data_IF_384529676294
#
_entry.id   IF_384529676294
#
_cell.length_a   1.000
_cell.length_b   1.000
_cell.length_c   1.000
_cell.angle_alpha   90.00
_cell.angle_beta   90.00
_cell.angle_gamma   90.00
#
_symmetry.space_group_name_H-M   'P 1'
#
loop_
_entity.id
_entity.type
_entity.pdbx_description
1 polymer ?
#
# COMPACT_ATOMS: atom_id res chain seq x y z
N UNK A 1 -2.41 24.74 59.00
CA UNK A 1 -3.21 23.41 58.97
C UNK A 1 -2.69 21.91 58.39
N UNK A 2 -1.76 20.66 59.07
CA UNK A 2 -1.36 19.51 58.23
C UNK A 2 -2.44 18.95 57.54
N UNK A 3 -4.06 19.01 58.35
CA UNK A 3 -5.24 18.39 57.67
C UNK A 3 -5.47 18.82 56.21
N UNK A 4 -5.69 20.35 56.42
CA UNK A 4 -6.18 20.48 54.95
C UNK A 4 -4.84 20.35 53.96
N UNK A 5 -3.66 19.68 53.90
CA UNK A 5 -2.96 19.47 52.99
C UNK A 5 -3.07 17.58 52.87
N UNK A 6 -3.60 16.81 53.74
CA UNK A 6 -3.76 15.31 53.46
C UNK A 6 -4.95 15.33 52.56
N UNK A 7 -5.89 16.35 52.84
CA UNK A 7 -7.63 16.50 52.62
C UNK A 7 -6.98 16.62 50.78
N UNK A 8 -6.30 17.88 50.30
CA UNK A 8 -6.40 18.04 49.14
C UNK A 8 -5.80 16.40 48.34
N UNK A 9 -4.65 16.14 48.77
CA UNK A 9 -4.10 14.84 48.25
C UNK A 9 -4.43 14.10 48.17
N UNK A 10 -5.36 13.20 48.81
CA UNK A 10 -7.09 12.45 48.86
C UNK A 10 -7.69 12.57 47.72
N UNK A 11 -8.33 13.60 47.84
CA UNK A 11 -8.92 14.60 46.36
C UNK A 11 -8.78 14.54 45.26
N UNK A 12 -7.37 14.57 44.88
CA UNK A 12 -6.25 14.50 44.00
C UNK A 12 -5.75 13.38 43.55
N UNK A 13 -5.80 12.44 43.92
CA UNK A 13 -5.65 10.85 44.20
C UNK A 13 -7.15 10.19 43.71
N UNK A 14 -8.01 10.42 44.46
CA UNK A 14 -9.64 9.59 44.22
C UNK A 14 -9.91 10.14 42.83
N UNK A 15 -9.64 11.88 42.03
CA UNK A 15 -10.03 12.09 40.99
C UNK A 15 -8.99 11.55 39.94
N UNK A 16 -7.77 11.29 40.19
CA UNK A 16 -6.81 10.33 39.17
C UNK A 16 -7.39 8.69 39.21
N UNK A 17 -8.07 8.40 40.17
CA UNK A 17 -8.20 6.59 40.34
C UNK A 17 -9.99 6.80 39.67
N UNK A 18 -11.21 7.87 39.37
CA UNK A 18 -12.09 7.60 38.55
C UNK A 18 -11.67 7.70 37.26
N UNK A 19 -10.62 8.49 36.88
CA UNK A 19 -10.39 8.85 35.47
C UNK A 19 -9.86 7.78 34.84
N UNK A 20 -8.69 6.83 35.40
CA UNK A 20 -8.07 5.78 35.05
C UNK A 20 -9.47 4.31 34.89
N UNK A 21 -10.11 4.50 36.08
CA UNK A 21 -11.28 3.86 36.25
C UNK A 21 -12.00 4.08 34.62
N UNK A 22 -12.41 5.04 34.34
CA UNK A 22 -13.21 5.49 32.86
C UNK A 22 -12.43 4.73 32.02
N UNK A 23 -11.65 5.32 31.54
CA UNK A 23 -10.74 5.00 30.83
C UNK A 23 -10.48 3.61 30.13
N UNK A 24 -10.49 2.83 31.16
CA UNK A 24 -10.16 0.97 31.18
C UNK A 24 -11.22 0.68 30.87
N UNK A 25 -12.25 1.53 31.72
CA UNK A 25 -13.97 1.04 30.75
C UNK A 25 -14.17 0.92 29.13
N UNK A 26 -14.01 2.53 28.64
CA UNK A 26 -13.92 2.61 27.78
C UNK A 26 -13.01 2.41 26.53
N UNK A 27 -11.92 1.71 26.64
CA UNK A 27 -10.80 0.94 26.27
C UNK A 27 -11.51 -0.58 25.82
N UNK A 28 -12.05 -1.32 26.75
CA UNK A 28 -13.02 -2.21 27.16
C UNK A 28 -14.21 -2.44 26.18
N UNK A 29 -14.97 -1.19 26.25
CA UNK A 29 -16.31 -1.17 25.52
C UNK A 29 -15.95 -0.97 23.89
N UNK A 30 -14.84 -0.35 23.54
CA UNK A 30 -14.22 -0.12 21.84
C UNK A 30 -13.68 -1.07 21.55
N UNK A 31 -13.22 -1.90 22.59
CA UNK A 31 -12.43 -3.53 21.80
C UNK A 31 -13.45 -4.83 21.81
N UNK A 32 -14.13 -4.43 22.24
CA UNK A 32 -15.96 -5.44 21.89
C UNK A 32 -16.42 -4.65 20.69
N UNK A 33 -16.71 -3.83 20.97
CA UNK A 33 -17.31 -2.96 19.27
C UNK A 33 -16.82 -3.13 17.98
N UNK A 34 -15.06 -3.51 18.22
CA UNK A 34 -13.98 -4.30 17.13
C UNK A 34 -14.47 -5.30 16.72
N UNK A 35 -14.31 -6.58 17.48
CA UNK A 35 -14.96 -7.76 18.09
C UNK A 35 -16.35 -7.78 17.21
N UNK A 36 -17.38 -7.10 17.68
CA UNK A 36 -18.66 -7.68 17.16
C UNK A 36 -18.54 -6.75 14.96
N UNK A 37 -18.09 -5.86 14.88
CA UNK A 37 -17.91 -5.36 13.55
C UNK A 37 -16.98 -6.38 12.59
N UNK A 38 -16.15 -7.13 13.50
CA UNK A 38 -15.66 -7.76 12.73
C UNK A 38 -16.22 -9.24 12.04
N UNK A 39 -16.79 -10.02 13.47
CA UNK A 39 -17.99 -11.01 13.41
C UNK A 39 -18.63 -10.35 12.19
N UNK A 40 -19.68 -9.48 12.12
CA UNK A 40 -20.56 -9.20 11.05
C UNK A 40 -20.00 -8.64 9.62
N UNK A 41 -18.83 -8.66 9.45
CA UNK A 41 -17.86 -8.49 8.11
C UNK A 41 -17.71 -9.85 7.72
N UNK A 42 -17.36 -10.72 8.56
CA UNK A 42 -16.77 -12.02 8.28
C UNK A 42 -18.20 -13.01 8.07
N UNK A 43 -19.82 -12.57 8.15
CA UNK A 43 -21.23 -12.99 8.35
C UNK A 43 -21.46 -12.65 6.83
N UNK A 44 -21.23 -11.39 6.40
CA UNK A 44 -21.65 -10.86 5.08
C UNK A 44 -20.64 -11.34 3.88
N UNK A 45 -19.57 -11.62 4.17
CA UNK A 45 -18.36 -12.42 3.29
C UNK A 45 -18.88 -13.48 2.75
N UNK A 46 -19.45 -14.77 3.49
CA UNK A 46 -19.79 -15.86 3.31
C UNK A 46 -20.71 -15.81 2.71
N UNK A 47 -22.02 -14.74 2.76
CA UNK A 47 -22.83 -14.66 2.32
C UNK A 47 -23.14 -14.39 0.64
N UNK A 48 -21.83 -13.33 0.71
CA UNK A 48 -21.72 -13.29 -1.13
C UNK A 48 -20.79 -14.65 -2.09
N UNK A 49 -20.04 -15.14 -1.19
CA UNK A 49 -19.58 -16.01 -1.08
C UNK A 49 -20.50 -17.32 -2.00
N UNK A 50 -21.23 -17.33 -1.10
CA UNK A 50 -22.45 -18.57 -2.00
C UNK A 50 -23.56 -18.06 -2.68
N UNK A 51 -23.90 -16.91 -3.37
CA UNK A 51 -24.62 -16.01 -4.37
C UNK A 51 -23.97 -16.14 -5.49
N UNK A 52 -22.64 -15.55 -5.33
CA UNK A 52 -21.26 -15.91 -6.78
C UNK A 52 -21.47 -17.33 -7.42
N UNK A 53 -21.42 -18.58 -6.82
CA UNK A 53 -21.20 -20.15 -7.24
C UNK A 53 -22.67 -20.81 -8.16
N UNK A 54 -23.71 -20.05 -8.12
CA UNK A 54 -24.78 -20.40 -8.95
C UNK A 54 -25.22 -19.89 -10.53
N UNK A 55 -24.39 -19.14 -11.26
CA UNK A 55 -24.32 -19.02 -12.43
C UNK A 55 -22.66 -18.91 -13.49
N UNK A 56 -22.36 -20.55 -13.36
CA UNK A 56 -21.52 -20.71 -15.32
C UNK A 56 -22.01 -22.28 -15.28
N UNK A 57 -23.02 -21.81 -16.13
CA UNK A 57 -22.67 -23.60 -16.61
C UNK A 57 -24.06 -23.25 -18.41
N UNK A 58 -23.23 -23.08 -19.34
CA UNK A 58 -23.61 -23.29 -21.15
C UNK A 58 -22.48 -23.54 -21.57
N UNK A 59 -22.14 -24.54 -22.68
CA UNK A 59 -21.79 -25.27 -23.78
C UNK A 59 -21.32 -24.76 -25.11
N UNK A 60 -20.74 -25.37 -25.76
CA UNK A 60 -19.90 -25.42 -26.64
C UNK A 60 -20.72 -25.52 -28.66
N UNK A 61 -20.01 -24.60 -29.48
CA UNK A 61 -20.57 -25.36 -30.52
C UNK A 61 -19.52 -24.84 -31.64
N UNK A 62 -19.90 -25.13 -33.15
CA UNK A 62 -18.56 -26.24 -33.55
C UNK A 62 -18.23 -26.10 -34.87
N UNK A 63 -16.83 -26.89 -34.77
CA UNK A 63 -15.38 -26.80 -35.82
C UNK A 63 -16.01 -26.62 -37.04
N UNK A 64 -15.43 -26.79 -38.16
CA UNK A 64 -15.47 -27.02 -39.86
C UNK A 64 -13.87 -26.80 -40.41
N UNK A 65 -13.77 -27.87 -40.87
CA UNK A 65 -12.79 -28.45 -41.60
C UNK A 65 -12.78 -28.20 -43.06
N UNK A 66 -11.69 -27.97 -43.93
CA UNK A 66 -11.35 -28.53 -45.00
C UNK A 66 -9.98 -28.09 -45.76
N UNK A 67 -9.23 -28.86 -46.47
CA UNK A 67 -7.91 -28.65 -46.49
C UNK A 67 -7.70 -28.46 -48.06
N UNK A 68 -5.79 -28.94 -48.23
CA UNK A 68 -5.03 -28.26 -49.07
C UNK A 68 -4.56 -27.30 -49.57
N UNK A 69 -3.34 -26.76 -49.83
CA UNK A 69 -2.34 -27.49 -51.00
C UNK A 69 -0.98 -27.31 -50.44
N UNK A 70 0.03 -27.41 -51.50
CA UNK A 70 1.31 -27.87 -50.72
C UNK A 70 2.30 -26.55 -51.04
N UNK A 71 3.39 -26.28 -50.28
CA UNK A 71 4.63 -25.64 -50.92
C UNK A 71 6.04 -25.82 -50.38
N UNK A 72 6.78 -26.37 -50.29
CA UNK A 72 7.93 -26.92 -49.70
C UNK A 72 9.11 -25.50 -49.96
N UNK A 73 9.22 -24.74 -49.20
CA UNK A 73 10.56 -23.49 -49.23
C UNK A 73 10.25 -22.15 -48.55
N UNK A 74 10.00 -22.64 -47.50
CA UNK A 74 9.85 -21.20 -46.33
C UNK A 74 10.03 -21.59 -44.77
N UNK A 75 11.02 -23.14 -44.25
CA UNK A 75 11.11 -23.38 -43.17
C UNK A 75 12.01 -22.63 -42.22
N UNK A 76 13.20 -22.03 -42.79
CA UNK A 76 14.50 -21.22 -42.27
C UNK A 76 14.33 -19.95 -41.84
N UNK A 77 13.26 -18.74 -42.80
CA UNK A 77 12.90 -17.87 -42.14
C UNK A 77 11.80 -17.41 -41.21
N UNK A 78 11.19 -18.85 -40.93
CA UNK A 78 9.98 -18.34 -39.53
C UNK A 78 10.01 -18.45 -38.84
N UNK A 79 11.52 -19.47 -38.55
CA UNK A 79 12.18 -19.63 -36.77
C UNK A 79 12.84 -18.36 -36.25
N UNK A 80 13.15 -17.47 -36.88
CA UNK A 80 14.22 -16.18 -36.62
C UNK A 80 13.41 -15.16 -36.60
N UNK A 81 11.95 -15.11 -36.82
CA UNK A 81 11.03 -14.35 -36.89
C UNK A 81 9.66 -14.98 -35.88
N UNK A 82 9.81 -16.51 -35.19
CA UNK A 82 8.96 -16.34 -34.16
C UNK A 82 9.67 -16.04 -32.46
N UNK A 83 11.08 -15.45 -32.43
CA UNK A 83 11.52 -15.33 -31.30
C UNK A 83 11.30 -13.75 -31.18
N UNK A 84 10.96 -13.08 -32.00
CA UNK A 84 9.93 -11.59 -31.88
C UNK A 84 8.89 -11.67 -31.27
N UNK A 85 8.33 -12.45 -31.64
CA UNK A 85 6.25 -13.07 -31.08
C UNK A 85 6.75 -13.08 -29.67
N UNK A 86 7.87 -13.20 -29.00
CA UNK A 86 7.42 -13.69 -27.72
C UNK A 86 6.81 -12.29 -26.75
N UNK A 87 6.34 -11.45 -26.78
CA UNK A 87 6.02 -9.88 -26.31
C UNK A 87 4.46 -10.97 -25.59
N UNK A 88 5.26 -11.52 -24.48
CA UNK A 88 4.73 -12.06 -23.26
C UNK A 88 3.90 -10.50 -22.35
N UNK A 89 3.42 -10.10 -21.88
CA UNK A 89 3.16 -9.11 -20.69
C UNK A 89 4.02 -8.93 -19.83
N UNK A 90 5.12 -7.90 -19.95
CA UNK A 90 6.54 -8.35 -19.22
C UNK A 90 5.99 -7.91 -17.79
N UNK A 91 6.37 -9.57 -16.85
CA UNK A 91 5.36 -9.35 -15.98
C UNK A 91 6.33 -8.69 -14.61
N UNK A 92 5.67 -8.08 -13.80
CA UNK A 92 6.54 -7.33 -12.45
C UNK A 92 7.07 -8.23 -11.61
N UNK A 93 8.38 -7.99 -11.84
CA UNK A 93 9.39 -8.81 -10.61
C UNK A 93 8.97 -8.55 -9.45
N UNK A 94 8.77 -10.04 -9.10
CA UNK A 94 8.71 -9.37 -7.07
C UNK A 94 10.35 -8.60 -6.92
N UNK A 95 10.12 -7.20 -6.25
CA UNK A 95 11.43 -7.11 -5.78
C UNK A 95 11.93 -7.30 -4.11
N UNK A 96 12.64 -8.12 -3.78
CA UNK A 96 12.51 -8.25 -1.97
C UNK A 96 13.34 -6.85 -1.72
N UNK A 97 12.96 -6.80 -0.73
CA UNK A 97 14.09 -5.57 0.35
C UNK A 97 15.32 -5.68 -0.27
N UNK A 98 16.26 -4.89 -0.92
CA UNK A 98 17.87 -5.55 -0.59
C UNK A 98 18.55 -4.86 0.55
N UNK A 99 19.60 -5.16 1.21
CA UNK A 99 20.41 -5.17 2.19
C UNK A 99 20.80 -4.14 1.73
N UNK A 100 20.88 -2.64 2.42
CA UNK A 100 21.65 -1.42 2.33
C UNK A 100 22.54 -0.96 3.08
N UNK A 101 22.69 -2.09 4.15
CA UNK A 101 23.40 -1.88 5.51
C UNK A 101 22.65 -0.89 6.72
N UNK A 102 23.47 -1.18 8.24
CA UNK A 102 22.73 -0.28 8.69
C UNK A 102 22.12 1.15 9.02
N UNK A 103 23.35 2.01 8.10
CA UNK A 103 22.77 3.07 7.80
C UNK A 103 21.53 3.84 7.20
N UNK A 104 20.99 2.53 6.19
CA UNK A 104 19.46 2.62 5.47
C UNK A 104 18.69 2.03 6.36
N UNK A 105 17.33 2.67 5.86
CA UNK A 105 15.71 2.40 6.00
C UNK A 105 15.14 2.38 5.12
N UNK A 106 14.12 1.59 4.79
CA UNK A 106 13.35 1.30 3.30
C UNK A 106 11.84 1.60 4.18
N UNK A 107 10.85 2.49 3.70
CA UNK A 107 9.41 2.41 3.57
C UNK A 107 8.78 2.42 2.63
N UNK A 108 7.54 1.60 2.93
CA UNK A 108 6.93 1.88 1.36
C UNK A 108 5.50 2.26 1.76
N UNK A 109 5.08 3.07 0.53
CA UNK A 109 3.99 3.71 1.00
C UNK A 109 2.85 3.89 -0.32
N UNK A 110 1.66 4.21 -0.36
CA UNK A 110 0.83 4.24 -0.72
C UNK A 110 0.08 5.38 -0.86
N UNK A 111 -0.19 6.54 -1.37
CA UNK A 111 -0.93 8.01 -1.84
C UNK A 111 -1.04 8.27 -2.96
N UNK A 112 -2.10 7.19 -3.86
CA UNK A 112 -2.80 7.59 -4.78
C UNK A 112 -1.57 7.33 -5.98
N UNK A 113 -1.61 7.69 -7.28
CA UNK A 113 -0.96 7.50 -8.06
C UNK A 113 0.67 8.09 -7.80
N UNK A 114 1.38 7.06 -8.28
CA UNK A 114 2.52 6.61 -7.51
C UNK A 114 3.24 7.58 -8.18
N UNK A 115 3.25 7.90 -9.10
CA UNK A 115 4.26 9.13 -10.23
C UNK A 115 4.22 10.20 -9.51
N UNK A 116 4.06 11.22 -8.60
CA UNK A 116 4.30 12.25 -7.76
C UNK A 116 4.97 11.53 -6.78
N UNK A 117 4.44 10.86 -5.74
CA UNK A 117 4.94 10.52 -4.84
C UNK A 117 6.52 10.25 -4.80
N UNK A 118 6.89 9.52 -6.47
CA UNK A 118 8.36 8.91 -6.21
C UNK A 118 8.51 10.09 -6.70
N UNK A 119 8.72 11.04 -7.44
CA UNK A 119 9.32 12.50 -7.96
C UNK A 119 9.61 13.26 -6.42
N UNK A 120 8.91 13.35 -5.58
CA UNK A 120 8.64 14.14 -4.24
C UNK A 120 9.63 13.57 -3.22
N UNK A 121 9.79 12.43 -2.92
CA UNK A 121 10.87 11.51 -2.38
C UNK A 121 11.84 11.39 -2.95
N UNK A 122 11.83 11.26 -4.50
CA UNK A 122 13.91 11.56 -5.24
C UNK A 122 14.33 12.96 -5.05
N UNK A 123 13.19 13.83 -4.83
CA UNK A 123 13.93 15.38 -4.60
C UNK A 123 14.09 15.52 -3.23
N UNK A 124 13.87 14.61 -2.42
CA UNK A 124 14.12 15.08 -0.47
C UNK A 124 15.50 14.67 -0.40
N UNK A 125 16.32 15.37 0.09
CA UNK A 125 17.70 15.30 1.03
C UNK A 125 18.01 13.54 1.55
N UNK A 126 18.97 13.21 1.63
CA UNK A 126 19.25 11.76 2.22
C UNK A 126 18.05 10.62 1.97
N UNK A 127 17.36 10.79 1.04
CA UNK A 127 16.87 9.83 0.03
C UNK A 127 17.95 9.64 -0.94
N UNK A 128 17.88 8.04 -0.70
CA UNK A 128 18.96 7.72 -1.71
C UNK A 128 18.38 7.31 -3.28
N UNK A 129 17.34 6.15 -3.01
CA UNK A 129 16.61 5.75 -3.99
C UNK A 129 15.45 5.38 -3.53
N UNK A 130 14.35 6.18 -4.95
CA UNK A 130 12.81 5.32 -5.19
C UNK A 130 12.66 4.17 -6.44
N UNK A 131 11.88 3.62 -5.93
CA UNK A 131 11.25 2.57 -6.86
C UNK A 131 9.82 2.75 -6.69
N UNK A 132 8.54 2.73 -8.10
CA UNK A 132 7.31 2.39 -7.84
C UNK A 132 6.60 0.99 -8.33
N UNK A 133 5.51 0.66 -7.61
CA UNK A 133 5.40 -1.03 -7.90
C UNK A 133 3.85 -0.99 -7.55
N UNK A 134 3.70 -2.46 -7.60
CA UNK A 134 2.12 -2.86 -6.52
C UNK A 134 2.41 -3.94 -5.60
N UNK A 135 2.00 -3.65 -4.47
CA UNK A 135 1.87 -3.85 -3.13
C UNK A 135 0.38 -4.48 -2.06
N UNK A 136 -0.02 -5.13 -0.85
CA UNK A 136 -1.03 -5.35 -0.65
C UNK A 136 -2.16 -5.60 -1.10
N UNK A 137 -1.73 -6.67 -2.18
CA UNK A 137 -2.33 -7.51 -2.65
C UNK A 137 -2.17 -8.78 -2.63
N UNK A 138 -2.59 -10.21 -2.46
CA UNK A 138 -2.57 -11.79 -2.37
C UNK A 138 -1.89 -12.10 -3.86
N UNK A 139 -2.46 -11.67 -4.58
CA UNK A 139 -2.40 -12.04 -6.26
C UNK A 139 -0.53 -11.92 -7.18
N UNK A 140 -0.42 -12.91 -7.39
CA UNK A 140 1.15 -12.99 -8.13
C UNK A 140 1.21 -12.19 -9.81
N UNK A 141 2.28 -11.77 -9.56
CA UNK A 141 2.93 -11.00 -10.74
C UNK A 141 1.48 -9.85 -11.63
N UNK A 142 0.97 -9.35 -10.91
CA UNK A 142 0.41 -8.23 -11.40
C UNK A 142 1.62 -7.22 -12.59
N UNK A 143 0.90 -6.34 -13.82
CA UNK A 143 1.22 -5.44 -14.34
C UNK A 143 0.27 -4.01 -14.23
N UNK A 144 0.80 -2.59 -15.30
CA UNK A 144 -0.15 -2.03 -15.13
C UNK A 144 -1.39 -2.07 -15.57
N UNK A 145 -1.35 -3.08 -16.74
CA UNK A 145 -2.69 -3.08 -17.80
C UNK A 145 -3.87 -4.34 -16.59
N UNK A 146 -3.36 -5.18 -15.58
CA UNK A 146 -3.87 -5.33 -14.59
C UNK A 146 -3.23 -5.86 -13.41
N UNK A 147 -3.45 -4.84 -12.55
CA UNK A 147 -3.04 -4.88 -11.10
C UNK A 147 -3.32 -5.74 -10.11
N UNK A 148 -4.87 -6.69 -10.43
CA UNK A 148 -4.74 -7.55 -10.22
C UNK A 148 -5.50 -6.42 -8.65
N UNK A 149 -5.08 -7.39 -7.17
CA UNK A 149 -5.52 -6.73 -6.08
C UNK A 149 -4.64 -6.05 -5.22
N UNK A 150 -3.46 -5.64 -5.93
CA UNK A 150 -2.65 -4.83 -5.33
C UNK A 150 -2.90 -3.16 -5.31
N UNK A 151 -2.04 -2.56 -4.77
CA UNK A 151 -1.98 -0.79 -4.44
C UNK A 151 -0.83 -0.41 -5.08
N UNK A 152 -0.77 0.86 -5.67
CA UNK A 152 0.14 1.69 -6.63
C UNK A 152 0.82 2.03 -5.19
N UNK A 153 2.53 2.24 -5.09
CA UNK A 153 3.24 2.08 -4.16
C UNK A 153 4.61 2.82 -4.42
N UNK A 154 4.98 3.59 -3.44
CA UNK A 154 6.29 3.93 -3.62
C UNK A 154 7.70 3.34 -2.28
N UNK A 155 8.29 2.82 -2.99
CA UNK A 155 9.58 2.06 -1.69
C UNK A 155 10.58 3.38 -2.19
N UNK A 156 11.14 3.87 -1.19
CA UNK A 156 11.90 4.83 -0.46
C UNK A 156 13.22 4.34 0.34
N UNK A 157 14.19 5.03 -0.23
CA UNK A 157 15.35 4.07 0.27
C UNK A 157 16.09 5.26 1.30
N UNK A 158 16.62 5.65 2.42
CA UNK A 158 16.82 6.47 3.00
C UNK A 158 17.73 6.61 4.06
N UNK A 159 18.22 7.27 4.82
CA UNK A 159 19.68 7.53 5.47
C UNK A 159 19.00 8.12 6.95
N UNK A 160 19.50 6.73 7.97
CA UNK A 160 18.66 6.92 8.90
C UNK A 160 18.98 8.26 9.83
N UNK A 161 20.21 8.90 9.39
CA UNK A 161 21.23 9.99 9.88
C UNK A 161 19.89 11.14 9.59
N UNK A 162 19.54 11.55 8.44
CA UNK A 162 18.56 12.63 7.89
C UNK A 162 16.99 11.96 9.04
N UNK A 163 16.45 11.02 8.37
CA UNK A 163 15.25 11.03 8.89
C UNK A 163 15.20 9.67 9.66
N UNK A 164 14.35 9.39 10.46
CA UNK A 164 13.54 8.57 11.09
C UNK A 164 12.25 8.08 10.32
N UNK A 165 11.81 6.44 10.56
CA UNK A 165 10.71 6.33 10.00
C UNK A 165 9.34 7.28 9.81
N UNK A 166 9.25 7.64 11.11
CA UNK A 166 7.93 8.49 11.67
C UNK A 166 8.68 10.00 10.95
N UNK A 167 9.69 10.22 10.59
CA UNK A 167 9.33 11.44 9.46
C UNK A 167 9.60 11.56 8.11
N UNK A 168 9.63 9.96 7.61
CA UNK A 168 8.86 9.92 6.37
C UNK A 168 7.50 9.37 6.38
N UNK A 169 7.07 8.85 7.24
CA UNK A 169 5.81 8.85 7.95
C UNK A 169 5.26 10.50 8.02
N UNK A 170 5.88 11.43 8.66
CA UNK A 170 5.00 12.89 8.68
C UNK A 170 5.30 13.30 6.82
N UNK A 171 6.52 13.32 6.17
CA UNK A 171 6.98 13.78 4.63
C UNK A 171 5.34 13.21 4.29
N UNK A 172 5.08 11.84 4.10
CA UNK A 172 4.08 11.15 3.37
C UNK A 172 2.80 12.10 3.77
N UNK A 173 1.99 12.35 4.96
CA UNK A 173 0.97 13.02 5.82
C UNK A 173 0.98 14.62 5.39
N UNK A 174 2.15 14.91 4.95
CA UNK A 174 2.27 16.58 4.72
C UNK A 174 1.73 16.90 2.84
N UNK A 175 2.36 15.27 1.91
CA UNK A 175 2.33 15.98 0.72
C UNK A 175 1.26 15.54 0.43
N UNK A 176 0.25 14.55 0.79
CA UNK A 176 -1.11 13.73 0.47
C UNK A 176 -2.04 13.80 1.22
N UNK A 177 -3.37 14.19 0.68
CA UNK A 177 -4.08 13.89 1.15
C UNK A 177 -4.75 12.88 1.38
N UNK A 178 -5.36 12.22 2.30
CA UNK A 178 -5.69 10.87 2.35
C UNK A 178 -7.36 11.08 2.40
N UNK A 179 -8.10 10.09 1.38
CA UNK A 179 -9.59 9.44 1.73
C UNK A 179 -9.89 8.38 1.84
N UNK A 180 -11.50 8.30 2.20
CA UNK A 180 -11.62 7.54 2.90
C UNK A 180 -11.81 5.99 1.32
N UNK A 181 -11.34 5.03 2.11
CA UNK A 181 -11.29 3.72 1.35
C UNK A 181 -12.77 3.38 0.48
N UNK A 182 -13.77 4.21 0.68
CA UNK A 182 -14.90 3.63 0.00
C UNK A 182 -15.10 4.60 -1.08
N UNK A 183 -14.28 6.05 -0.95
CA UNK A 183 -14.38 6.88 -1.96
C UNK A 183 -12.94 7.18 -3.17
N UNK A 184 -11.94 6.19 -2.99
CA UNK A 184 -11.02 5.67 -3.49
C UNK A 184 -10.78 4.56 -4.19
N UNK A 185 -10.53 4.15 -5.43
CA UNK A 185 -9.99 2.91 -6.46
C UNK A 185 -9.26 2.37 -4.88
N UNK A 186 -9.34 0.50 -4.96
CA UNK A 186 -8.09 0.41 -4.64
C UNK A 186 -6.53 0.06 -4.72
N UNK A 187 -6.44 0.70 -5.73
CA UNK A 187 -5.30 1.01 -6.74
C UNK A 187 -4.57 2.34 -6.05
N UNK A 188 -5.48 3.18 -5.78
CA UNK A 188 -4.70 4.71 -5.18
C UNK A 188 -5.46 4.89 -3.66
N UNK A 189 -5.15 3.57 -2.32
CA UNK A 189 -5.94 4.22 -1.21
C UNK A 189 -4.24 4.08 -0.30
N UNK A 190 -4.46 5.29 0.30
CA UNK A 190 -3.52 5.42 1.13
C UNK A 190 -3.10 4.48 2.06
N UNK A 191 -2.02 4.25 2.29
CA UNK A 191 -1.16 2.80 3.00
C UNK A 191 -0.23 3.44 3.52
N UNK A 192 0.38 2.53 4.63
CA UNK A 192 1.85 2.66 4.98
C UNK A 192 2.36 0.89 5.45
N UNK A 193 2.71 0.54 4.81
CA UNK A 193 3.45 -0.83 4.81
C UNK A 193 4.69 -0.61 5.69
N UNK A 194 4.31 -1.53 6.69
CA UNK A 194 5.43 -1.81 7.46
C UNK A 194 6.33 -3.20 7.77
N UNK A 195 7.91 -2.84 7.99
CA UNK A 195 8.54 -4.36 8.13
C UNK A 195 8.27 -5.00 9.36
N UNK A 196 8.20 -4.26 10.59
CA UNK A 196 8.04 -4.55 12.02
C UNK A 196 7.54 -3.52 13.13
N UNK A 197 7.28 -4.10 13.95
CA UNK A 197 6.80 -3.32 15.34
C UNK A 197 7.37 -2.43 14.97
N UNK A 198 8.41 -1.67 15.55
CA UNK A 198 9.15 -0.11 15.52
C UNK A 198 8.62 0.17 14.26
N UNK A 199 8.13 0.39 13.20
CA UNK A 199 7.67 0.93 11.93
C UNK A 199 6.15 1.09 11.85
N UNK A 200 5.80 0.14 12.31
CA UNK A 200 4.04 0.35 13.19
C UNK A 200 3.62 1.10 13.86
N UNK A 201 4.70 0.92 15.04
CA UNK A 201 4.55 2.52 16.27
C UNK A 201 4.99 3.59 16.00
N UNK A 202 5.89 3.85 15.03
CA UNK A 202 5.88 4.74 14.16
C UNK A 202 5.21 5.58 13.37
N UNK A 203 4.81 4.46 11.95
CA UNK A 203 3.48 5.18 11.65
C UNK A 203 1.80 5.67 12.69
N UNK A 204 1.75 4.48 13.56
CA UNK A 204 0.65 4.72 14.52
C UNK A 204 1.16 6.32 15.32
N UNK A 205 1.98 6.15 15.90
CA UNK A 205 2.89 8.15 16.03
C UNK A 205 2.42 9.07 15.35
N UNK A 206 2.97 9.28 13.93
CA UNK A 206 3.08 10.10 12.92
C UNK A 206 1.17 10.76 12.88
N UNK A 207 0.39 9.25 12.16
CA UNK A 207 -0.71 9.74 12.28
C UNK A 207 -1.97 10.35 13.49
N UNK A 208 -1.68 9.65 14.66
CA UNK A 208 -2.17 10.33 16.27
C UNK A 208 -1.46 11.88 15.82
N UNK A 209 -0.63 12.01 15.95
CA UNK A 209 0.30 13.28 15.92
C UNK A 209 -0.19 14.81 14.93
N UNK A 210 -0.67 13.42 13.87
CA UNK A 210 -1.22 14.79 12.42
C UNK A 210 -3.33 14.97 12.75
N UNK A 211 -3.12 14.07 13.60
CA UNK A 211 -4.82 14.06 13.84
C UNK A 211 -5.17 15.19 14.89
N UNK A 212 -4.02 14.99 15.65
CA UNK A 212 -4.22 16.27 17.09
C UNK A 212 -3.79 17.24 16.76
N UNK A 213 -3.24 17.67 15.59
CA UNK A 213 -3.06 18.92 14.52
C UNK A 213 -4.10 19.48 14.26
N UNK A 214 -4.62 18.74 14.13
CA UNK A 214 -6.28 18.97 13.28
C UNK A 214 -6.30 18.43 11.94
N UNK A 215 -5.48 17.84 11.28
CA UNK A 215 -5.61 16.94 10.36
C UNK A 215 -6.22 15.50 10.24
N UNK A 216 -7.80 15.59 10.57
CA UNK A 216 -8.60 14.30 10.79
C UNK A 216 -8.27 13.31 9.38
N UNK A 217 -8.32 13.97 8.53
CA UNK A 217 -7.89 12.91 7.61
C UNK A 217 -6.67 11.95 7.13
N UNK A 218 -5.63 12.20 8.49
CA UNK A 218 -4.78 11.41 8.28
C UNK A 218 -5.28 10.09 9.38
N UNK A 219 -6.33 9.70 9.58
CA UNK A 219 -7.14 8.38 9.98
C UNK A 219 -7.87 8.00 8.94
N UNK A 220 -7.76 8.01 7.48
CA UNK A 220 -7.92 7.43 6.65
C UNK A 220 -6.73 6.60 6.14
N UNK A 221 -5.24 6.62 6.53
CA UNK A 221 -4.13 5.80 6.28
C UNK A 221 -3.89 4.64 6.90
N UNK A 222 -4.01 3.29 6.17
CA UNK A 222 -3.96 2.29 6.52
C UNK A 222 -2.45 1.86 7.00
N UNK A 223 -2.66 1.18 8.08
CA UNK A 223 -1.03 0.58 8.72
C UNK A 223 -1.06 -0.96 8.20
N UNK A 224 -0.70 -1.43 7.35
CA UNK A 224 -0.84 -2.51 7.14
C UNK A 224 1.08 -3.32 6.76
N UNK A 225 0.50 -4.65 7.45
CA UNK A 225 2.06 -5.53 7.04
C UNK A 225 2.64 -5.54 6.12
N UNK A 226 4.00 -5.30 5.56
CA UNK A 226 4.57 -5.10 4.35
C UNK A 226 4.81 -6.77 3.61
N UNK A 227 3.52 -7.28 3.02
CA UNK A 227 3.88 -8.62 2.04
C UNK A 227 4.52 -8.13 0.59
N UNK A 228 4.49 -9.06 -0.54
CA UNK A 228 5.18 -9.05 -1.95
C UNK A 228 4.99 -7.76 -2.19
N UNK A 229 6.09 -7.07 -2.84
CA UNK A 229 6.46 -5.90 -3.87
C UNK A 229 6.79 -6.24 -4.75
N UNK A 230 5.86 -6.21 -6.26
CA UNK A 230 6.11 -6.21 -7.67
C UNK A 230 6.85 -5.04 -8.01
N UNK A 231 8.07 -4.76 -8.88
CA UNK A 231 8.37 -3.69 -9.52
C UNK A 231 7.67 -3.34 -10.61
N UNK A 232 7.48 -2.35 -10.57
CA UNK A 232 6.25 -1.48 -11.75
C UNK A 232 7.30 -1.47 -12.96
N UNK A 233 6.51 -1.68 -14.55
CA UNK A 233 7.47 -1.18 -15.71
C UNK A 233 8.56 -0.69 -16.04
N UNK A 234 9.31 -0.23 -16.38
CA UNK A 234 10.34 0.60 -16.51
C UNK A 234 9.99 2.05 -17.06
N UNK A 235 8.84 2.13 -17.73
CA UNK A 235 8.47 3.19 -18.28
C UNK A 235 7.41 3.95 -17.13
N UNK A 236 7.01 3.52 -16.15
CA UNK A 236 6.50 4.08 -14.64
C UNK A 236 7.80 4.67 -13.95
N UNK A 237 8.86 3.97 -13.80
CA UNK A 237 10.02 4.06 -13.19
C UNK A 237 10.50 5.55 -13.72
N UNK A 238 10.62 6.75 -12.28
CA UNK A 238 10.67 8.38 -12.81
C UNK A 238 10.24 8.92 -14.02
N UNK A 239 8.89 8.37 -14.02
CA UNK A 239 8.25 9.15 -14.89
C UNK A 239 7.95 11.08 -15.17
N UNK A 240 7.78 11.28 -14.21
CA UNK A 240 7.76 12.92 -14.37
C UNK A 240 9.29 13.73 -14.92
N UNK A 241 10.27 13.36 -14.11
CA UNK A 241 10.95 13.79 -14.85
C UNK A 241 11.74 13.18 -15.88
N UNK A 242 11.10 11.75 -16.20
CA UNK A 242 11.36 11.99 -18.13
C UNK A 242 10.79 12.48 -18.82
N UNK A 243 9.31 12.75 -18.56
CA UNK A 243 8.67 13.39 -19.80
C UNK A 243 8.82 15.11 -19.12
N UNK A 244 9.41 15.67 -18.46
CA UNK A 244 9.65 17.12 -18.68
C UNK A 244 11.21 16.99 -19.08
N UNK A 245 12.35 16.13 -19.50
CA UNK A 245 12.97 16.01 -20.32
C UNK A 245 12.65 16.14 -21.85
N UNK A 246 11.81 15.85 -22.07
CA UNK A 246 10.90 15.50 -23.35
C UNK A 246 11.03 17.00 -24.05
N UNK A 247 11.94 16.90 -25.24
CA UNK A 247 11.55 18.31 -25.82
C UNK A 247 10.41 18.76 -26.46
N UNK A 248 9.10 18.18 -26.57
CA UNK A 248 8.01 18.06 -26.77
C UNK A 248 7.05 17.72 -25.14
N UNK A 249 7.12 18.64 -24.75
CA UNK A 249 6.49 18.63 -22.75
C UNK A 249 5.02 18.56 -23.30
N UNK A 250 4.55 17.95 -22.43
CA UNK A 250 3.05 18.20 -22.55
C UNK A 250 2.73 18.93 -21.34
#
# INVERSE_FOLDING_TARGET
SKQASKQKQAKQANKTREHTTRDKRRRREASSLKVERAKRGRKESKRRERAGAEHTASTPAPAREQAHTASTHRASSRQEKKEHMGNAFKKCPELPVPDYGEEYEVATLGMGCFWSPEKEFRATNGVEHTVVGYTGGSELNPTYKNILDHTEAVRIVYKKKFYSFEDICEIMLNRHTPLPATSVSRQYRSVIWVANDEQRAAAERAIEKKVLLGMKAAEYVAVEDLGKFYKAEKYHQNYINKSRASPYGI
#
